data_IF_873888174948
#
_entry.id   IF_873888174948
#
_cell.length_a   1.000
_cell.length_b   1.000
_cell.length_c   1.000
_cell.angle_alpha   90.00
_cell.angle_beta   90.00
_cell.angle_gamma   90.00
#
_symmetry.space_group_name_H-M   'P 1'
#
loop_
_entity.id
_entity.type
_entity.pdbx_description
1 polymer ?
#
# COMPACT_ATOMS: atom_id res chain seq x y z
N UNK A 1 -29.44 -14.07 5.09
CA UNK A 1 -28.61 -13.11 4.69
C UNK A 1 -28.45 -12.33 5.74
N UNK A 2 -27.04 -12.85 6.66
CA UNK A 2 -26.52 -12.46 8.40
C UNK A 2 -25.85 -11.07 7.76
N UNK A 3 -26.40 -10.35 8.61
CA UNK A 3 -26.14 -8.78 8.67
C UNK A 3 -24.50 -8.40 8.94
N UNK A 4 -24.02 -9.86 8.70
CA UNK A 4 -22.48 -9.76 8.58
C UNK A 4 -22.12 -8.98 6.91
N UNK A 5 -22.75 -8.48 5.92
CA UNK A 5 -22.72 -8.14 4.97
C UNK A 5 -22.95 -6.42 4.67
N UNK A 6 -23.87 -6.02 5.97
CA UNK A 6 -23.39 -4.68 5.57
C UNK A 6 -22.51 -3.93 6.90
N UNK A 7 -22.07 -4.61 7.56
CA UNK A 7 -20.89 -4.22 8.44
C UNK A 7 -19.52 -4.73 8.39
N UNK A 8 -18.68 -4.34 7.95
CA UNK A 8 -17.12 -4.78 7.71
C UNK A 8 -16.60 -4.73 8.91
N UNK A 9 -16.01 -5.58 9.38
CA UNK A 9 -14.49 -5.64 10.42
C UNK A 9 -13.69 -4.44 10.33
N UNK A 10 -13.94 -3.96 11.42
CA UNK A 10 -12.86 -2.56 11.58
C UNK A 10 -11.43 -2.80 10.59
N UNK A 11 -10.99 -3.35 10.64
CA UNK A 11 -9.73 -3.90 9.51
C UNK A 11 -9.83 -3.99 7.98
N UNK A 12 -10.89 -4.68 7.92
CA UNK A 12 -11.09 -4.78 6.36
C UNK A 12 -11.89 -3.11 5.94
N UNK A 13 -12.56 -2.35 6.80
CA UNK A 13 -13.46 -0.94 6.41
C UNK A 13 -12.08 -0.19 5.82
N UNK A 14 -10.77 -0.37 6.94
CA UNK A 14 -9.69 0.50 6.77
C UNK A 14 -8.97 0.34 5.49
N UNK A 15 -9.15 -1.19 5.04
CA UNK A 15 -8.59 -1.52 3.87
C UNK A 15 -9.34 -0.86 2.58
N UNK A 16 -10.68 -0.66 2.42
CA UNK A 16 -11.56 -0.08 1.88
C UNK A 16 -11.63 1.80 1.73
N UNK A 17 -10.79 2.11 2.70
CA UNK A 17 -10.61 3.47 2.64
C UNK A 17 -9.41 3.70 2.00
N UNK A 18 -8.48 2.48 2.03
CA UNK A 18 -6.83 2.73 1.69
C UNK A 18 -7.00 2.54 -0.02
N UNK A 19 -8.36 1.61 -0.80
CA UNK A 19 -8.01 1.37 -2.15
C UNK A 19 -8.89 3.05 -2.62
N UNK A 20 -9.48 3.49 -1.77
CA UNK A 20 -9.68 4.80 -2.66
C UNK A 20 -8.88 5.53 -2.42
N UNK A 21 -7.68 5.93 -1.60
CA UNK A 21 -6.16 6.44 -2.35
C UNK A 21 -5.49 5.90 -3.65
N UNK A 22 -5.95 4.55 -4.02
CA UNK A 22 -5.33 4.11 -4.47
C UNK A 22 -5.90 4.12 -5.73
N UNK A 23 -7.35 4.62 -5.72
CA UNK A 23 -8.62 4.38 -6.90
C UNK A 23 -7.64 6.16 -7.65
N UNK A 24 -7.68 6.89 -6.35
CA UNK A 24 -6.98 8.32 -7.36
C UNK A 24 -5.96 8.32 -8.25
N UNK A 25 -5.23 7.00 -7.64
CA UNK A 25 -3.66 6.56 -8.52
C UNK A 25 -4.42 6.51 -10.12
N UNK A 26 -5.96 5.57 -10.24
CA UNK A 26 -5.69 5.21 -11.66
C UNK A 26 -6.58 5.90 -12.30
N UNK A 27 -7.00 7.64 -11.83
CA UNK A 27 -7.93 8.38 -12.57
C UNK A 27 -7.01 9.31 -13.13
N UNK A 28 -7.20 9.25 -14.68
CA UNK A 28 -6.72 9.63 -15.56
C UNK A 28 -6.51 10.97 -15.99
N UNK A 29 -7.89 11.90 -14.91
CA UNK A 29 -7.84 13.20 -14.73
C UNK A 29 -6.84 13.65 -13.66
N UNK A 30 -6.54 12.99 -12.88
CA UNK A 30 -5.21 13.82 -12.10
C UNK A 30 -4.08 13.25 -12.72
N UNK A 31 -3.12 14.58 -12.32
CA UNK A 31 -2.27 14.63 -12.86
C UNK A 31 -1.25 13.61 -12.86
N UNK A 32 -0.56 13.42 -13.00
CA UNK A 32 0.27 12.25 -13.21
C UNK A 32 1.71 12.41 -11.96
N UNK A 33 2.31 13.21 -11.22
CA UNK A 33 3.11 13.30 -10.77
C UNK A 33 2.26 12.93 -9.31
N UNK A 34 0.74 13.42 -9.29
CA UNK A 34 0.18 13.69 -8.13
C UNK A 34 -0.43 12.04 -7.81
N UNK A 35 -0.59 11.32 -9.43
CA UNK A 35 -0.91 9.65 -9.56
C UNK A 35 -0.14 9.21 -8.73
N UNK A 36 1.24 9.22 -8.81
CA UNK A 36 2.24 8.75 -8.20
C UNK A 36 2.71 8.65 -6.70
N UNK A 37 1.85 10.33 -6.53
CA UNK A 37 2.23 10.31 -5.58
C UNK A 37 1.35 9.86 -4.34
N UNK A 38 -0.06 9.13 -5.35
CA UNK A 38 -1.04 8.59 -4.47
C UNK A 38 -0.69 7.25 -4.03
N UNK A 39 0.07 6.31 -5.29
CA UNK A 39 0.72 5.17 -4.95
C UNK A 39 1.35 4.83 -4.17
N UNK A 40 2.23 6.04 -3.54
CA UNK A 40 3.10 6.07 -2.05
C UNK A 40 2.37 6.13 -1.13
N UNK A 41 1.55 7.29 -1.11
CA UNK A 41 0.64 7.46 0.02
C UNK A 41 0.02 5.81 0.49
N UNK A 42 -0.75 5.14 -1.09
CA UNK A 42 -1.50 3.87 -0.88
C UNK A 42 -0.05 2.96 0.06
N UNK A 43 0.92 3.00 -0.53
CA UNK A 43 2.18 2.10 -0.06
C UNK A 43 2.14 2.26 1.68
N UNK A 44 2.78 3.63 1.83
CA UNK A 44 3.01 4.01 3.53
C UNK A 44 1.94 3.46 4.02
N UNK A 45 0.61 4.10 3.86
CA UNK A 45 -0.53 3.35 4.23
C UNK A 45 -0.41 2.05 4.83
N UNK A 46 -0.52 0.89 3.95
CA UNK A 46 -0.31 -0.26 4.07
C UNK A 46 0.92 -0.93 5.02
N UNK A 47 1.83 -0.51 4.83
CA UNK A 47 3.04 -0.57 5.56
C UNK A 47 2.76 -0.56 7.18
N UNK A 48 2.42 1.02 7.47
CA UNK A 48 1.73 0.84 8.84
C UNK A 48 0.61 0.39 9.18
N UNK A 49 -0.41 -0.13 8.37
CA UNK A 49 -1.61 -1.19 8.97
C UNK A 49 -1.11 -2.66 9.04
N UNK A 50 -0.03 -3.16 8.42
CA UNK A 50 0.63 -4.27 8.86
C UNK A 50 1.75 -4.22 9.93
N UNK A 51 2.60 -3.28 10.25
CA UNK A 51 2.69 -2.77 11.62
C UNK A 51 2.16 -2.88 12.92
N UNK A 52 1.12 -1.68 12.92
CA UNK A 52 -0.15 -1.66 13.60
C UNK A 52 -0.71 -3.18 14.17
N UNK A 53 -1.84 -3.12 12.85
CA UNK A 53 -3.14 -3.58 13.30
C UNK A 53 -3.04 -5.08 13.01
N UNK A 54 -2.14 -5.83 11.92
CA UNK A 54 -2.17 -6.98 11.66
C UNK A 54 -1.15 -7.86 12.38
N UNK A 55 0.11 -7.14 13.21
CA UNK A 55 0.56 -7.12 13.77
C UNK A 55 0.00 -7.51 15.21
N UNK A 56 -0.76 -6.45 15.40
CA UNK A 56 -1.77 -6.81 16.54
C UNK A 56 -2.96 -8.05 16.66
N UNK A 57 -3.34 -8.25 15.48
CA UNK A 57 -4.16 -9.85 15.19
C UNK A 57 -3.39 -11.01 15.58
N UNK A 58 -2.03 -10.82 14.89
CA UNK A 58 -1.61 -11.86 14.68
C UNK A 58 -1.10 -12.43 16.67
N UNK A 59 -0.84 -11.32 17.17
CA UNK A 59 -0.51 -11.43 18.53
C UNK A 59 -1.90 -11.96 18.88
N UNK A 60 -2.89 -11.60 19.21
CA UNK A 60 -4.41 -12.08 19.57
C UNK A 60 -4.76 -13.16 19.17
N UNK A 61 -4.33 -13.58 18.30
CA UNK A 61 -4.47 -15.13 17.23
C UNK A 61 -3.95 -16.43 18.36
N UNK A 62 -2.36 -15.88 18.49
CA UNK A 62 -1.87 -16.53 19.27
C UNK A 62 -2.01 -16.71 20.69
N UNK A 63 -2.77 -15.56 22.05
CA UNK A 63 -3.28 -15.87 23.09
C UNK A 63 -4.69 -15.96 22.60
N UNK A 64 -5.59 -15.71 22.25
CA UNK A 64 -7.17 -15.83 22.50
C UNK A 64 -7.56 -16.09 20.98
N UNK A 65 -6.79 -17.30 20.55
CA UNK A 65 -7.70 -17.78 19.05
C UNK A 65 -9.21 -17.66 19.17
N UNK A 66 -9.93 -17.93 20.02
CA UNK A 66 -11.02 -18.02 20.32
C UNK A 66 -12.29 -16.94 20.30
N UNK A 67 -11.02 -15.67 20.60
CA UNK A 67 -11.85 -14.38 20.53
C UNK A 67 -12.54 -13.85 19.40
N UNK A 68 -13.35 -13.40 19.46
CA UNK A 68 -14.33 -12.59 18.25
C UNK A 68 -14.57 -11.66 18.30
N UNK A 69 -14.21 -10.76 17.06
CA UNK A 69 -14.97 -9.15 16.77
C UNK A 69 -16.09 -8.90 16.77
N UNK A 70 -16.44 -7.86 17.95
CA UNK A 70 -17.53 -7.27 18.04
C UNK A 70 -18.65 -7.22 17.22
N UNK A 71 -18.39 -6.63 16.29
CA UNK A 71 -19.39 -6.55 15.08
C UNK A 71 -19.61 -7.55 13.97
N UNK A 72 -18.51 -8.21 13.64
CA UNK A 72 -18.61 -9.09 12.43
C UNK A 72 -18.83 -10.81 13.23
N UNK A 73 -18.24 -10.94 14.22
CA UNK A 73 -17.77 -12.14 15.15
C UNK A 73 -16.65 -12.72 14.54
N UNK A 74 -15.61 -12.54 13.55
CA UNK A 74 -14.87 -13.10 13.29
C UNK A 74 -13.39 -13.01 14.48
N UNK A 75 -13.11 -14.71 14.14
CA UNK A 75 -11.61 -14.29 15.22
C UNK A 75 -10.68 -13.84 14.22
N UNK A 76 -9.32 -13.78 15.08
CA UNK A 76 -8.19 -12.57 15.01
C UNK A 76 -7.33 -13.94 13.29
N UNK A 77 -7.67 -15.30 13.16
CA UNK A 77 -7.24 -15.78 12.36
C UNK A 77 -7.83 -15.60 11.08
N UNK A 78 -9.45 -15.53 10.94
CA UNK A 78 -10.16 -15.17 10.00
C UNK A 78 -10.33 -13.96 9.33
N UNK A 79 -9.64 -12.83 10.56
CA UNK A 79 -9.62 -11.62 9.85
C UNK A 79 -7.93 -11.44 9.46
N UNK A 80 -7.42 -12.49 9.84
CA UNK A 80 -6.18 -12.14 9.16
C UNK A 80 -5.86 -12.78 7.68
N UNK A 81 -6.93 -14.43 7.13
CA UNK A 81 -7.20 -14.39 6.16
C UNK A 81 -7.62 -13.71 5.22
N UNK A 82 -8.77 -13.16 5.29
CA UNK A 82 -9.37 -12.80 4.95
C UNK A 82 -8.69 -10.86 4.42
N UNK A 83 -7.70 -10.28 5.76
CA UNK A 83 -6.90 -9.25 5.08
C UNK A 83 -6.26 -9.42 3.91
N UNK A 84 -5.35 -11.08 4.15
CA UNK A 84 -4.51 -11.60 2.68
C UNK A 84 -4.68 -11.41 1.43
N UNK A 85 -6.41 -12.06 1.87
CA UNK A 85 -6.74 -11.82 0.41
C UNK A 85 -7.25 -10.43 -0.35
N UNK A 86 -7.51 -9.53 0.26
CA UNK A 86 -7.69 -8.13 -0.03
C UNK A 86 -7.07 -7.45 -0.55
N UNK A 87 -5.99 -7.37 0.42
CA UNK A 87 -4.14 -7.03 0.21
C UNK A 87 -4.05 -7.49 -1.15
N UNK A 88 -4.00 -8.98 -1.35
CA UNK A 88 -3.65 -9.60 -2.73
C UNK A 88 -4.12 -8.69 -3.99
N UNK A 89 -5.33 -8.52 -3.86
CA UNK A 89 -6.08 -8.45 -5.11
C UNK A 89 -5.88 -6.65 -5.08
N UNK A 90 -4.98 -5.86 -3.95
CA UNK A 90 -5.00 -4.50 -3.95
C UNK A 90 -3.66 -4.59 -3.99
N UNK A 91 -2.85 -4.99 -3.91
CA UNK A 91 -1.34 -4.83 -4.37
C UNK A 91 -1.11 -5.29 -6.21
N UNK A 92 -1.95 -6.01 -6.86
CA UNK A 92 -2.31 -6.25 -8.35
C UNK A 92 -2.78 -4.74 -8.84
N UNK A 93 -3.22 -4.39 -8.18
CA UNK A 93 -4.15 -2.89 -8.92
C UNK A 93 -3.31 -1.77 -8.56
N UNK A 94 -2.42 -1.93 -7.79
CA UNK A 94 -1.49 -0.94 -7.19
C UNK A 94 -0.36 -1.26 -8.37
N UNK A 95 -0.04 -2.70 -8.71
CA UNK A 95 1.33 -2.67 -9.71
C UNK A 95 0.74 -2.34 -11.02
N UNK A 96 -0.70 -2.42 -11.30
CA UNK A 96 -1.01 -2.13 -12.29
C UNK A 96 -0.82 -0.63 -12.84
N UNK A 97 -1.49 0.30 -11.68
CA UNK A 97 -1.35 2.01 -11.67
C UNK A 97 0.09 1.94 -11.87
N UNK A 98 0.87 1.25 -11.12
CA UNK A 98 2.13 2.18 -10.99
C UNK A 98 2.60 1.61 -12.05
N UNK A 99 2.76 0.56 -13.15
CA UNK A 99 3.47 0.13 -15.06
C UNK A 99 3.16 1.44 -15.29
N UNK A 100 1.35 1.92 -15.49
CA UNK A 100 1.02 2.93 -15.81
C UNK A 100 1.01 4.03 -15.94
N UNK A 101 1.34 4.63 -14.49
CA UNK A 101 2.19 5.90 -14.56
C UNK A 101 3.31 5.86 -15.09
N UNK A 102 4.54 5.05 -14.49
CA UNK A 102 5.94 5.07 -14.62
C UNK A 102 5.73 4.94 -16.55
N UNK A 103 4.67 3.85 -17.15
CA UNK A 103 5.25 4.19 -18.54
C UNK A 103 4.65 5.47 -19.38
N UNK A 104 3.99 6.43 -18.60
CA UNK A 104 3.44 7.88 -18.84
C UNK A 104 4.79 8.58 -18.72
N UNK A 105 5.12 7.98 -17.54
CA UNK A 105 6.73 9.49 -16.92
C UNK A 105 7.62 9.07 -17.50
N UNK A 106 7.73 8.07 -18.07
CA UNK A 106 9.12 7.74 -19.25
C UNK A 106 9.32 9.10 -19.94
N UNK A 107 8.30 9.91 -20.40
CA UNK A 107 8.39 10.44 -21.41
C UNK A 107 8.99 12.00 -20.73
N UNK A 108 8.72 11.96 -19.69
CA UNK A 108 9.52 13.18 -18.42
C UNK A 108 10.40 12.90 -17.94
N UNK A 109 10.97 11.65 -17.66
CA UNK A 109 11.83 11.60 -16.73
C UNK A 109 12.22 9.61 -17.09
N UNK A 110 13.21 9.58 -16.68
CA UNK A 110 13.96 8.20 -16.34
C UNK A 110 14.75 7.65 -15.50
N UNK A 111 13.48 6.65 -14.44
CA UNK A 111 14.10 5.79 -13.79
C UNK A 111 15.32 4.90 -13.67
N UNK A 112 17.00 5.16 -13.20
CA UNK A 112 17.98 4.29 -13.39
C UNK A 112 18.46 3.88 -12.00
N UNK A 113 19.32 2.78 -11.88
CA UNK A 113 19.38 2.39 -10.82
C UNK A 113 20.88 3.03 -10.98
N UNK A 114 21.77 3.10 -9.80
CA UNK A 114 22.61 3.45 -9.56
C UNK A 114 24.03 3.09 -10.39
N UNK A 115 23.71 1.56 -10.45
CA UNK A 115 24.61 0.75 -11.45
C UNK A 115 25.20 1.65 -12.81
N UNK A 116 23.65 1.77 -13.44
CA UNK A 116 23.73 2.51 -14.70
C UNK A 116 23.59 4.31 -14.73
N UNK A 117 24.20 4.82 -13.68
CA UNK A 117 24.27 6.09 -13.76
C UNK A 117 25.55 6.20 -14.45
N UNK A 118 26.19 6.91 -15.28
CA UNK A 118 27.61 7.38 -16.09
C UNK A 118 27.66 9.02 -15.85
N UNK A 119 29.16 9.60 -15.70
CA UNK A 119 29.26 10.67 -15.99
C UNK A 119 28.55 11.59 -14.65
N UNK A 120 28.17 12.99 -15.29
CA UNK A 120 27.82 14.03 -14.59
C UNK A 120 26.34 13.43 -13.27
N UNK A 121 26.09 12.46 -13.36
CA UNK A 121 24.45 11.96 -13.21
C UNK A 121 25.36 11.11 -11.81
N UNK A 122 26.25 10.23 -12.40
CA UNK A 122 26.95 9.59 -10.98
C UNK A 122 27.23 10.70 -10.04
N UNK A 123 28.36 11.18 -10.39
CA UNK A 123 28.87 12.27 -9.56
C UNK A 123 27.61 13.88 -8.50
N UNK A 124 26.56 14.02 -9.78
CA UNK A 124 25.31 14.39 -8.90
C UNK A 124 24.46 13.53 -7.39
N UNK A 125 24.76 12.28 -7.82
CA UNK A 125 24.04 11.56 -6.72
C UNK A 125 25.27 10.95 -5.40
N UNK A 126 26.47 11.20 -6.03
CA UNK A 126 27.21 11.36 -4.62
C UNK A 126 27.40 12.60 -4.43
N UNK A 127 26.92 13.63 -4.78
CA UNK A 127 27.39 14.48 -3.79
C UNK A 127 25.60 15.22 -2.97
N UNK A 128 24.47 14.55 -3.53
CA UNK A 128 23.50 14.53 -3.31
C UNK A 128 23.74 13.77 -1.54
N UNK A 129 24.13 12.45 -1.86
CA UNK A 129 24.31 11.78 -0.85
C UNK A 129 25.35 11.83 0.50
N UNK A 130 26.64 12.80 0.07
CA UNK A 130 26.99 13.22 1.10
C UNK A 130 26.51 14.48 1.95
N UNK A 131 25.37 15.71 1.33
CA UNK A 131 24.75 16.17 1.84
C UNK A 131 23.79 16.26 2.34
N UNK A 132 22.85 15.44 1.98
CA UNK A 132 21.12 15.23 2.47
C UNK A 132 21.35 14.06 3.88
N UNK A 133 22.05 13.04 3.48
CA UNK A 133 22.28 11.71 4.01
C UNK A 133 23.11 11.55 4.91
N UNK A 134 24.69 11.74 4.78
CA UNK A 134 25.53 12.41 5.95
C UNK A 134 25.43 13.95 6.24
#
# INVERSE_FOLDING_TARGET
MTDSNVYDNRELSWLKFNRRVLEEAQDVSVPLFERMRFISIFTSNLDEFFMVRVGSLYDQDLVEPKKCENKTGMTAARQLNEIARRVKDLLYIKDCAFNEVMSKMSEYAELKKPADLKGDDKLFLRLYFEREIF
#
